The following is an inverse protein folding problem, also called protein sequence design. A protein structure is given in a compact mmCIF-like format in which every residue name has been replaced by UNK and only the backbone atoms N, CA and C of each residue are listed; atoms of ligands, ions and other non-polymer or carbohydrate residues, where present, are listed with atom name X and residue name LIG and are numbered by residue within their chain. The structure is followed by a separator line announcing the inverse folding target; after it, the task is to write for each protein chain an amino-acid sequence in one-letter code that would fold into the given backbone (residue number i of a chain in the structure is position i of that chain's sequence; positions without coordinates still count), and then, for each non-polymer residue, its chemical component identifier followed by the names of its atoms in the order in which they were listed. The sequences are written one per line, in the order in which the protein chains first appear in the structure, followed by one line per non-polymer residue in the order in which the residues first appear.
data_IF_746791963013
#
_entry.id   IF_746791963013
#
_cell.length_a   1.000
_cell.length_b   1.000
_cell.length_c   1.000
_cell.angle_alpha   90.00
_cell.angle_beta   90.00
_cell.angle_gamma   90.00
#
_symmetry.space_group_name_H-M   'P 1'
#
loop_
_entity.id
_entity.type
_entity.pdbx_description
1 polymer ?
#
# COMPACT_ATOMS: atom_id res chain seq x y z
N UNK A 1 18.06 -15.26 -3.84
CA UNK A 1 16.20 -15.33 -3.29
C UNK A 1 16.46 -17.52 -2.69
N UNK A 2 15.43 -17.33 -2.15
CA UNK A 2 15.33 -18.52 -1.31
C UNK A 2 14.78 -19.31 -2.17
N UNK A 3 15.10 -20.95 -2.52
CA UNK A 3 14.81 -21.86 -3.01
C UNK A 3 13.47 -22.18 -3.16
N UNK A 4 12.93 -22.65 -3.87
CA UNK A 4 11.51 -23.22 -3.56
C UNK A 4 11.04 -24.14 -2.23
N UNK A 5 11.41 -24.96 -2.45
CA UNK A 5 11.70 -25.92 -1.26
C UNK A 5 11.76 -25.09 0.45
N UNK A 6 12.79 -24.35 0.57
CA UNK A 6 12.95 -23.44 1.72
C UNK A 6 11.41 -22.71 1.52
N UNK A 7 11.28 -22.27 0.58
CA UNK A 7 10.01 -21.28 0.51
C UNK A 7 8.44 -22.24 0.99
N UNK A 8 8.47 -23.67 0.59
CA UNK A 8 7.36 -24.68 0.84
C UNK A 8 7.64 -24.87 2.24
N UNK A 9 8.58 -25.02 3.01
CA UNK A 9 8.82 -25.44 4.28
C UNK A 9 8.37 -24.39 4.96
N UNK A 10 8.69 -23.03 5.00
CA UNK A 10 8.44 -21.81 5.61
C UNK A 10 6.66 -21.43 5.70
N UNK A 11 6.18 -22.20 4.31
CA UNK A 11 4.56 -21.92 3.91
C UNK A 11 4.11 -23.33 4.88
N UNK A 12 4.70 -24.48 5.32
CA UNK A 12 4.22 -25.83 5.87
C UNK A 12 3.44 -24.83 7.26
N UNK A 13 4.56 -24.31 8.08
CA UNK A 13 4.08 -23.73 9.22
C UNK A 13 2.71 -22.83 9.51
N UNK A 14 2.27 -22.44 7.95
CA UNK A 14 1.28 -21.29 8.13
C UNK A 14 -0.49 -21.96 7.60
N UNK A 15 -0.47 -23.30 7.34
CA UNK A 15 -1.42 -24.22 7.05
C UNK A 15 -2.00 -24.63 7.64
N UNK A 16 -3.88 -25.27 7.72
CA UNK A 16 -4.25 -25.56 8.48
C UNK A 16 -4.30 -27.17 8.70
N UNK A 17 -4.54 -27.98 9.84
CA UNK A 17 -3.96 -29.00 10.39
C UNK A 17 -4.60 -30.21 9.65
N UNK A 18 -5.42 -29.47 8.59
CA UNK A 18 -5.62 -30.89 7.39
C UNK A 18 -5.76 -29.95 6.16
N UNK A 19 -4.16 -29.52 6.11
CA UNK A 19 -4.11 -28.98 4.57
C UNK A 19 -2.72 -29.15 3.67
N UNK A 20 -3.39 -29.79 3.25
CA UNK A 20 -2.16 -29.83 2.23
C UNK A 20 -1.51 -29.52 1.17
N UNK A 21 -0.16 -29.26 0.48
CA UNK A 21 0.16 -29.11 -0.86
C UNK A 21 0.08 -29.64 -1.37
N UNK A 22 -0.71 -29.58 -2.73
CA UNK A 22 -0.84 -30.64 -3.88
C UNK A 22 0.40 -30.26 -4.71
N UNK A 23 0.37 -29.04 -5.08
CA UNK A 23 1.41 -28.65 -6.42
C UNK A 23 2.13 -27.27 -5.61
N UNK A 24 3.18 -26.95 -6.35
CA UNK A 24 3.59 -25.51 -6.32
C UNK A 24 4.71 -25.46 -7.46
N UNK A 25 4.49 -23.59 -7.81
CA UNK A 25 5.50 -23.33 -9.00
C UNK A 25 6.16 -21.95 -8.12
N UNK A 26 7.14 -21.61 -9.05
CA UNK A 26 7.56 -19.95 -8.42
C UNK A 26 8.08 -19.43 -9.52
N UNK A 27 6.95 -17.92 -9.25
CA UNK A 27 7.18 -16.87 -10.06
C UNK A 27 6.93 -15.44 -9.53
N UNK A 28 6.86 -14.66 -9.83
CA UNK A 28 6.20 -13.21 -9.88
C UNK A 28 5.05 -12.96 -9.82
N UNK A 29 3.98 -12.48 -8.58
CA UNK A 29 2.66 -12.64 -8.32
C UNK A 29 2.49 -10.95 -8.71
N UNK A 30 1.42 -10.73 -9.52
CA UNK A 30 1.26 -9.47 -10.01
C UNK A 30 0.01 -9.04 -8.92
N UNK A 31 0.44 -7.98 -8.49
CA UNK A 31 -0.52 -7.10 -7.76
C UNK A 31 -1.20 -5.93 -8.12
N UNK A 32 -2.40 -5.43 -9.01
CA UNK A 32 -2.58 -4.30 -9.25
C UNK A 32 -2.50 -2.99 -7.72
N UNK A 33 -1.86 -2.30 -7.78
CA UNK A 33 -2.04 -1.30 -6.23
C UNK A 33 -1.53 0.20 -6.93
N UNK A 34 -2.68 1.16 -6.73
CA UNK A 34 -2.39 2.51 -7.17
C UNK A 34 -1.89 2.51 -8.66
N UNK A 35 -3.15 1.94 -10.01
CA UNK A 35 -2.48 2.23 -11.27
C UNK A 35 -1.14 1.42 -11.60
N UNK A 36 -0.51 0.67 -10.51
CA UNK A 36 0.95 0.48 -11.22
C UNK A 36 0.92 -0.95 -10.83
N UNK A 37 1.39 -1.70 -11.25
CA UNK A 37 1.43 -3.55 -11.44
C UNK A 37 2.83 -3.45 -10.32
N UNK A 38 2.75 -4.05 -9.42
CA UNK A 38 3.90 -4.40 -8.49
C UNK A 38 4.22 -5.94 -8.13
N UNK A 39 5.25 -6.48 -8.83
CA UNK A 39 5.26 -7.72 -9.02
C UNK A 39 6.17 -8.21 -7.35
N UNK A 40 5.30 -9.08 -7.20
CA UNK A 40 6.52 -10.03 -5.86
C UNK A 40 7.36 -11.24 -6.24
N UNK A 41 8.12 -11.26 -6.22
CA UNK A 41 8.83 -12.74 -5.89
C UNK A 41 8.45 -14.00 -5.06
N UNK A 42 8.03 -14.64 -5.26
CA UNK A 42 7.57 -16.20 -4.40
C UNK A 42 7.02 -17.18 -4.88
N UNK A 43 5.83 -18.17 -4.34
CA UNK A 43 5.47 -19.29 -4.80
C UNK A 43 4.17 -19.33 -4.81
N UNK A 44 3.26 -19.68 -5.54
CA UNK A 44 2.23 -20.39 -5.55
C UNK A 44 1.96 -21.41 -5.25
N UNK A 45 1.36 -21.86 -4.87
CA UNK A 45 1.18 -22.88 -3.79
C UNK A 45 -0.44 -23.73 -3.89
N UNK A 46 -0.67 -24.74 -4.77
CA UNK A 46 -2.40 -25.21 -4.38
C UNK A 46 -2.52 -26.43 -3.20
N UNK A 47 -3.06 -26.32 -2.73
CA UNK A 47 -3.63 -26.66 -1.55
C UNK A 47 -4.87 -27.73 -1.69
N UNK A 48 -5.44 -28.62 -0.75
CA UNK A 48 -6.52 -29.11 -1.04
C UNK A 48 -7.48 -28.10 -0.59
N UNK A 49 -7.98 -27.00 -0.22
CA UNK A 49 -8.64 -25.94 0.00
C UNK A 49 -8.44 -24.62 -0.68
N UNK A 50 -7.24 -24.02 -1.28
CA UNK A 50 -7.15 -23.06 -1.57
C UNK A 50 -5.82 -23.08 -2.19
N UNK A 51 -5.89 -21.63 -3.12
CA UNK A 51 -4.90 -20.98 -3.74
C UNK A 51 -3.89 -20.21 -2.93
N UNK A 52 -2.84 -20.03 -2.49
CA UNK A 52 -1.78 -19.38 -1.53
C UNK A 52 -0.65 -19.05 -2.12
N UNK A 53 -0.15 -17.58 -2.60
CA UNK A 53 0.50 -16.98 -2.68
C UNK A 53 1.47 -16.69 -1.55
N UNK A 54 2.47 -16.97 -1.41
CA UNK A 54 3.83 -16.96 -0.36
C UNK A 54 5.07 -15.96 -0.76
N UNK A 55 5.22 -15.20 0.26
CA UNK A 55 6.80 -14.26 -0.42
C UNK A 55 7.31 -14.14 0.66
N UNK A 56 8.82 -14.30 1.33
CA UNK A 56 9.67 -14.07 2.38
C UNK A 56 9.97 -12.83 2.30
N UNK A 57 10.10 -11.85 3.30
CA UNK A 57 10.86 -10.42 3.38
C UNK A 57 11.53 -11.04 4.52
N UNK A 58 12.71 -9.41 4.55
CA UNK A 58 13.82 -9.30 5.33
C UNK A 58 12.92 -9.41 6.38
N UNK A 59 11.75 -8.66 6.97
CA UNK A 59 11.24 -9.22 8.22
C UNK A 59 9.91 -9.71 7.82
N UNK A 60 9.51 -10.96 8.03
CA UNK A 60 8.30 -11.54 8.38
C UNK A 60 8.12 -11.90 6.61
N UNK A 61 7.05 -11.84 6.23
CA UNK A 61 6.39 -12.50 4.94
C UNK A 61 4.70 -11.84 4.49
N UNK A 62 4.87 -11.95 2.76
CA UNK A 62 3.22 -11.78 2.59
C UNK A 62 3.17 -13.33 2.22
N UNK A 63 1.39 -13.16 2.45
CA UNK A 63 0.68 -14.24 2.01
C UNK A 63 -0.67 -13.80 1.43
N UNK A 64 -1.14 -14.28 0.28
CA UNK A 64 -2.19 -14.36 -0.07
C UNK A 64 -3.38 -15.57 -0.02
N UNK A 65 -4.45 -15.42 -0.34
CA UNK A 65 -5.36 -16.83 -0.17
C UNK A 65 -6.42 -16.61 -0.65
N UNK A 66 -6.80 -17.76 -1.39
CA UNK A 66 -7.97 -17.65 -2.54
C UNK A 66 -8.67 -19.08 -2.63
N UNK A 67 -9.95 -19.33 -1.48
CA UNK A 67 -10.54 -20.48 -1.26
C UNK A 67 -10.85 -20.76 -2.76
N UNK A 68 -10.47 -21.95 -2.72
CA UNK A 68 -11.04 -22.62 -4.26
C UNK A 68 -12.00 -22.75 -4.43
N UNK A 69 -13.21 -22.82 -3.53
CA UNK A 69 -14.89 -22.27 -3.53
C UNK A 69 -15.00 -20.75 -4.09
N UNK A 70 -14.32 -19.97 -4.20
CA UNK A 70 -14.14 -18.99 -4.96
C UNK A 70 -13.43 -18.49 -6.31
N UNK A 71 -12.81 -19.70 -6.69
CA UNK A 71 -11.92 -19.68 -7.91
C UNK A 71 -12.48 -19.81 -9.08
N UNK A 72 -13.22 -19.46 -10.01
CA UNK A 72 -14.53 -19.51 -11.14
C UNK A 72 -13.31 -20.06 -11.99
N UNK A 73 -11.89 -19.93 -12.39
CA UNK A 73 -11.50 -20.54 -13.64
C UNK A 73 -9.84 -20.34 -13.25
N UNK A 74 -9.20 -20.85 -14.00
CA UNK A 74 -7.48 -21.16 -13.93
C UNK A 74 -7.27 -21.41 -15.56
N UNK A 75 -5.88 -20.28 -16.06
CA UNK A 75 -5.39 -20.06 -17.17
C UNK A 75 -4.25 -20.46 -17.07
N UNK A 76 -3.80 -20.98 -18.18
CA UNK A 76 -2.07 -20.89 -18.37
C UNK A 76 -1.52 -20.81 -19.90
N UNK A 77 -0.81 -20.08 -19.54
CA UNK A 77 -0.14 -19.65 -21.05
C UNK A 77 1.74 -19.51 -21.02
N UNK A 78 1.74 -19.75 -22.21
CA UNK A 78 3.73 -20.08 -22.55
C UNK A 78 3.72 -18.86 -23.82
N UNK A 79 4.35 -18.10 -23.25
CA UNK A 79 4.57 -17.13 -24.86
C UNK A 79 5.93 -16.47 -24.69
N UNK A 80 6.72 -15.85 -25.61
CA UNK A 80 8.06 -14.94 -25.76
C UNK A 80 8.13 -14.43 -24.30
N UNK A 81 7.43 -13.81 -23.57
CA UNK A 81 7.75 -13.25 -22.63
C UNK A 81 7.68 -14.40 -21.03
N UNK A 82 7.83 -15.51 -21.15
CA UNK A 82 7.73 -16.86 -20.26
C UNK A 82 6.27 -17.38 -19.96
N UNK A 83 6.20 -18.20 -19.25
CA UNK A 83 5.13 -19.13 -18.64
C UNK A 83 4.20 -17.65 -17.59
N UNK A 84 3.18 -18.24 -17.80
CA UNK A 84 2.27 -17.48 -16.98
C UNK A 84 0.72 -18.49 -16.32
N UNK A 85 0.60 -18.33 -15.39
CA UNK A 85 -0.77 -18.43 -14.71
C UNK A 85 -1.85 -17.47 -14.08
N UNK A 86 -2.70 -17.62 -14.79
CA UNK A 86 -3.52 -16.90 -14.07
C UNK A 86 -5.14 -17.52 -13.75
N UNK A 87 -5.89 -16.24 -12.84
CA UNK A 87 -7.01 -17.11 -11.58
C UNK A 87 -7.88 -16.08 -11.93
N UNK A 88 -9.23 -16.42 -11.95
CA UNK A 88 -10.53 -15.33 -11.70
C UNK A 88 -10.83 -15.87 -9.86
N UNK A 89 -10.68 -14.92 -9.21
CA UNK A 89 -11.30 -15.22 -7.59
C UNK A 89 -12.14 -14.11 -6.76
N UNK A 90 -13.64 -14.23 -7.33
CA UNK A 90 -14.38 -12.85 -6.09
C UNK A 90 -14.23 -12.13 -7.22
N UNK A 91 -14.32 -12.17 -8.34
CA UNK A 91 -14.32 -10.85 -9.47
C UNK A 91 -12.86 -10.30 -9.91
N UNK A 92 -11.98 -10.91 -9.21
CA UNK A 92 -10.49 -10.20 -9.40
C UNK A 92 -9.75 -11.32 -10.57
N UNK A 93 -8.98 -10.70 -10.84
CA UNK A 93 -7.92 -11.63 -11.57
C UNK A 93 -6.54 -11.61 -10.85
N UNK A 94 -5.95 -12.69 -10.53
CA UNK A 94 -4.81 -12.92 -9.73
C UNK A 94 -3.90 -13.92 -11.15
N UNK A 95 -2.71 -13.15 -10.90
CA UNK A 95 -1.34 -12.99 -12.28
C UNK A 95 -0.49 -13.60 -11.62
N UNK A 96 0.18 -14.77 -11.68
CA UNK A 96 1.73 -15.75 -11.05
C UNK A 96 2.17 -15.13 -12.77
N UNK A 97 3.50 -14.29 -13.02
CA UNK A 97 4.79 -13.75 -14.17
C UNK A 97 5.91 -14.76 -14.41
N UNK A 98 6.39 -14.89 -15.06
CA UNK A 98 7.94 -15.29 -15.16
C UNK A 98 7.92 -16.71 -14.02
N UNK A 99 7.35 -17.78 -14.30
CA UNK A 99 7.48 -19.14 -13.84
C UNK A 99 8.32 -19.72 -14.52
N UNK A 100 9.51 -19.84 -13.43
CA UNK A 100 10.99 -20.50 -13.57
C UNK A 100 11.06 -21.73 -13.42
N UNK A 101 10.27 -22.53 -12.19
CA UNK A 101 10.07 -23.70 -11.19
C UNK A 101 8.95 -24.26 -10.82
N UNK A 102 9.42 -25.65 -10.58
CA UNK A 102 7.68 -25.78 -10.27
C UNK A 102 7.09 -26.57 -11.59
N UNK A 103 6.34 -27.55 -10.88
CA UNK A 103 5.29 -28.54 -10.87
C UNK A 103 3.91 -27.78 -11.80
N UNK A 104 4.37 -27.19 -12.66
CA UNK A 104 2.95 -26.40 -13.86
C UNK A 104 1.66 -26.72 -14.17
N UNK A 105 2.37 -28.07 -14.85
CA UNK A 105 1.35 -29.00 -15.61
C UNK A 105 0.66 -29.54 -13.98
N UNK A 106 1.29 -30.17 -13.23
CA UNK A 106 0.10 -31.00 -12.04
C UNK A 106 -0.58 -29.91 -10.92
N UNK A 107 -0.15 -28.51 -11.16
CA UNK A 107 -0.80 -27.20 -10.63
C UNK A 107 -1.98 -27.21 -11.27
N UNK A 108 -2.00 -27.10 -13.10
CA UNK A 108 -2.92 -26.26 -13.73
C UNK A 108 -4.07 -27.66 -13.75
N UNK A 109 -3.21 -29.08 -13.78
CA UNK A 109 -4.60 -30.07 -13.93
C UNK A 109 -5.17 -30.12 -12.31
N UNK A 110 -4.64 -30.07 -11.23
CA UNK A 110 -5.05 -30.15 -10.04
C UNK A 110 -6.14 -28.87 -9.37
N UNK A 111 -5.86 -27.78 -9.73
CA UNK A 111 -6.59 -26.62 -10.10
C UNK A 111 -7.85 -27.00 -10.67
N UNK A 112 -7.69 -27.33 -11.64
CA UNK A 112 -9.22 -27.66 -12.52
C UNK A 112 -9.84 -28.49 -12.06
N UNK A 113 -9.13 -30.06 -11.66
CA UNK A 113 -10.08 -30.82 -11.05
C UNK A 113 -10.86 -30.47 -9.94
N UNK A 114 -10.27 -29.54 -8.83
CA UNK A 114 -10.76 -28.92 -7.68
C UNK A 114 -11.89 -28.01 -7.89
N UNK A 115 -11.54 -27.36 -8.81
CA UNK A 115 -12.64 -26.10 -9.47
C UNK A 115 -13.84 -26.97 -10.14
N UNK A 116 -13.73 -27.58 -11.23
CA UNK A 116 -14.73 -28.55 -11.39
C UNK A 116 -15.82 -29.35 -10.66
N UNK A 117 -14.99 -30.10 -9.34
CA UNK A 117 -15.29 -30.30 -8.85
C UNK A 117 -16.81 -29.60 -7.72
N UNK A 118 -16.51 -28.55 -7.65
CA UNK A 118 -17.21 -27.77 -6.39
C UNK A 118 -17.97 -27.51 -7.06
N UNK A 119 -18.41 -27.42 -8.40
CA UNK A 119 -19.69 -27.03 -9.08
C UNK A 119 -20.76 -27.93 -9.37
N UNK A 120 -20.04 -29.38 -9.22
CA UNK A 120 -21.09 -30.33 -9.12
C UNK A 120 -21.84 -30.79 -8.02
N UNK A 121 -21.48 -30.38 -6.52
CA UNK A 121 -21.95 -30.48 -5.05
C UNK A 121 -22.94 -29.70 -4.85
N UNK A 122 -23.00 -28.52 -5.57
CA UNK A 122 -23.83 -27.04 -5.22
C UNK A 122 -25.56 -27.31 -5.80
N UNK A 123 -25.54 -28.18 -6.36
CA UNK A 123 -26.57 -28.33 -6.87
C UNK A 123 -27.62 -29.62 -6.39
N UNK A 124 -27.09 -30.18 -5.14
CA UNK A 124 -27.69 -31.08 -4.54
C UNK A 124 -27.99 -30.61 -3.04
N UNK A 125 -28.48 -29.35 -2.84
CA UNK A 125 -28.54 -29.35 -1.27
C UNK A 125 -29.69 -27.74 -1.14
N UNK A 126 -30.32 -27.31 -2.07
CA UNK A 126 -31.27 -26.56 -2.29
C UNK A 126 -32.68 -27.28 -2.52
N UNK A 127 -33.41 -28.44 -1.10
CA UNK A 127 -34.50 -28.33 -0.70
C UNK A 127 -35.72 -28.97 -1.82
N UNK A 128 -36.71 -30.01 -0.62
CA UNK A 128 -37.54 -30.71 -1.25
C UNK A 128 -38.94 -30.02 -1.18
N UNK A 129 -39.55 -30.28 -2.61
CA UNK A 129 -41.05 -29.98 -2.62
C UNK A 129 -41.85 -29.93 -1.81
N UNK A 130 -42.29 -28.91 -1.07
CA UNK A 130 -43.36 -29.26 -0.28
C UNK A 130 -44.71 -27.49 -0.93
N UNK A 131 -45.23 -28.08 -1.68
CA UNK A 131 -46.72 -27.89 -2.23
C UNK A 131 -47.53 -27.74 -1.22
N UNK A 132 -48.43 -26.36 -1.43
CA UNK A 132 -49.83 -26.24 -1.03
C UNK A 132 -50.15 -25.57 0.37
N UNK A 133 -50.32 -24.16 0.77
CA UNK A 133 -51.78 -23.58 0.73
C UNK A 133 -51.99 -22.80 0.47
N UNK A 134 -53.40 -21.75 -0.48
CA UNK A 134 -53.45 -20.76 -0.34
C UNK A 134 -54.20 -20.64 1.47
N UNK A 135 -53.48 -19.00 1.45
CA UNK A 135 -54.58 -18.47 2.48
C UNK A 135 -54.18 -17.01 2.54
N UNK A 136 -55.50 -16.02 1.70
CA UNK A 136 -56.51 -15.53 2.22
C UNK A 136 -55.69 -13.77 3.17
N UNK A 137 -56.00 -12.79 2.78
CA UNK A 137 -55.63 -11.41 3.43
C UNK A 137 -56.42 -11.31 4.45
N UNK A 138 -55.66 -11.07 5.63
CA UNK A 138 -56.50 -9.82 6.62
C UNK A 138 -55.47 -9.38 7.66
N UNK A 139 -55.29 -8.40 7.26
CA UNK A 139 -54.55 -7.49 8.87
C UNK A 139 -55.57 -7.76 9.89
N UNK A 140 -55.34 -8.10 11.43
CA UNK A 140 -55.27 -6.55 11.84
C UNK A 140 -54.26 -5.57 12.86
N UNK A 141 -53.64 -4.42 12.73
CA UNK A 141 -52.96 -4.06 13.97
C UNK A 141 -53.27 -4.00 15.49
N UNK A 142 -52.11 -4.28 15.75
CA UNK A 142 -52.23 -4.47 17.15
C UNK A 142 -50.86 -4.07 17.89
N UNK A 143 -51.80 -2.98 18.99
CA UNK A 143 -50.86 -1.95 19.85
C UNK A 143 -49.77 -2.96 20.72
N UNK A 144 -48.32 -2.32 20.97
CA UNK A 144 -47.40 -2.54 21.53
C UNK A 144 -47.63 -1.66 22.84
N UNK A 145 -48.11 -2.15 24.08
CA UNK A 145 -47.65 -2.26 25.39
C UNK A 145 -46.52 -1.93 25.67
N UNK A 146 -46.01 -0.95 26.46
CA UNK A 146 -44.17 -0.83 26.99
C UNK A 146 -44.87 -1.46 28.42
N UNK A 147 -43.53 -2.10 28.75
CA UNK A 147 -43.19 -3.27 29.79
C UNK A 147 -42.03 -2.86 30.93
N UNK A 148 -42.58 -1.85 31.83
CA UNK A 148 -41.59 -1.35 32.66
C UNK A 148 -40.46 -2.19 33.02
N UNK A 149 -39.22 -1.42 32.82
CA UNK A 149 -37.81 -2.10 33.00
C UNK A 149 -37.96 -2.09 34.67
N UNK A 150 -37.62 -2.92 35.33
CA UNK A 150 -37.10 -3.50 36.50
C UNK A 150 -35.72 -3.08 37.08
N UNK A 151 -35.33 -2.36 37.75
CA UNK A 151 -34.04 -1.70 38.14
C UNK A 151 -34.23 -2.27 39.20
N UNK A 152 -33.13 -2.99 39.47
CA UNK A 152 -32.39 -3.53 40.94
C UNK A 152 -31.47 -4.62 40.45
N UNK A 153 -30.54 -4.64 40.42
CA UNK A 153 -28.70 -5.37 40.46
C UNK A 153 -27.44 -4.62 41.07
N UNK A 154 -27.29 -4.84 42.37
CA UNK A 154 -25.97 -3.86 42.79
C UNK A 154 -24.80 -4.58 42.11
N UNK A 155 -23.71 -3.23 42.23
CA UNK A 155 -22.72 -4.02 41.26
C UNK A 155 -21.44 -4.53 42.58
N UNK A 156 -21.35 -5.75 42.31
CA UNK A 156 -20.56 -6.96 42.67
C UNK A 156 -19.52 -5.70 42.73
N UNK A 157 -18.53 -5.99 44.06
CA UNK A 157 -17.17 -5.44 43.92
C UNK A 157 -16.52 -6.46 43.68
N UNK A 158 -15.84 -5.99 42.37
CA UNK A 158 -14.56 -6.08 41.09
C UNK A 158 -13.21 -5.36 41.61
N UNK A 159 -12.42 -5.66 42.68
CA UNK A 159 -11.22 -5.15 42.81
C UNK A 159 -10.47 -5.77 41.39
N UNK A 160 -10.15 -4.39 41.03
CA UNK A 160 -9.09 -4.24 39.38
C UNK A 160 -7.81 -4.60 40.24
N UNK A 161 -7.37 -5.23 40.01
CA UNK A 161 -5.76 -5.24 40.01
C UNK A 161 -4.99 -4.72 38.99
N UNK A 162 -4.83 -3.36 39.34
CA UNK A 162 -3.94 -2.23 38.26
C UNK A 162 -2.84 -2.86 38.61
N UNK A 163 -3.00 -4.13 37.05
CA UNK A 163 -1.35 -4.54 36.44
C UNK A 163 -0.61 -3.34 35.89
N UNK A 164 0.09 -2.86 36.68
CA UNK A 164 1.12 -1.47 36.69
C UNK A 164 1.60 -2.28 34.96
N UNK A 165 1.12 -1.70 33.71
CA UNK A 165 1.68 -2.53 32.52
C UNK A 165 3.36 -1.32 32.68
N UNK A 166 4.13 -1.92 32.49
CA UNK A 166 5.28 -1.88 32.48
C UNK A 166 5.22 -0.79 30.79
N UNK A 167 6.17 0.33 30.91
CA UNK A 167 6.46 0.86 29.46
C UNK A 167 6.67 0.50 28.37
N UNK A 168 6.13 -0.21 27.01
CA UNK A 168 5.98 -0.98 25.95
C UNK A 168 7.96 -0.44 25.60
N UNK A 169 8.37 0.52 25.53
CA UNK A 169 9.35 0.76 25.55
C UNK A 169 10.46 0.53 26.29
N UNK A 170 10.38 -0.68 27.12
CA UNK A 170 11.46 -1.45 28.17
C UNK A 170 11.42 -2.87 27.51
N UNK A 171 10.57 -3.16 26.25
CA UNK A 171 10.72 -4.43 25.55
C UNK A 171 12.04 -4.68 25.33
N UNK A 172 12.31 -5.63 25.35
CA UNK A 172 13.75 -6.58 25.08
C UNK A 172 13.84 -6.39 22.63
N UNK A 173 12.69 -6.62 22.46
CA UNK A 173 12.84 -6.17 20.75
C UNK A 173 13.06 -4.45 20.50
N UNK A 174 12.59 -3.60 21.18
CA UNK A 174 12.40 -2.24 21.14
C UNK A 174 14.03 -2.16 21.29
N UNK A 175 14.54 -2.63 22.30
CA UNK A 175 16.20 -2.28 22.71
C UNK A 175 17.10 -2.38 21.87
N UNK A 176 16.77 -3.34 21.40
CA UNK A 176 17.48 -4.30 20.23
C UNK A 176 17.08 -3.40 18.82
N UNK A 177 15.90 -3.66 18.71
CA UNK A 177 15.66 -2.85 17.52
C UNK A 177 16.25 -0.51 16.98
N UNK A 178 16.66 -0.39 18.70
CA UNK A 178 17.18 0.39 18.55
C UNK A 178 18.43 0.88 18.67
N UNK A 179 19.21 -0.21 19.27
CA UNK A 179 20.95 -0.26 18.97
C UNK A 179 20.59 -0.78 17.40
N UNK A 180 20.16 -1.24 16.66
CA UNK A 180 20.83 -1.21 16.00
C UNK A 180 20.04 -0.18 14.80
N UNK A 181 19.11 0.63 14.76
CA UNK A 181 18.96 1.87 14.18
C UNK A 181 19.44 3.44 14.55
N UNK A 182 19.87 3.39 16.12
CA UNK A 182 20.27 4.82 16.47
C UNK A 182 20.75 4.24 17.93
N UNK A 183 22.07 3.47 17.34
CA UNK A 183 23.16 2.91 17.91
C UNK A 183 23.19 3.81 19.54
N UNK A 184 23.73 5.11 19.20
CA UNK A 184 24.21 5.89 20.49
C UNK A 184 22.67 5.57 21.81
N UNK A 185 21.38 6.09 21.14
CA UNK A 185 20.75 5.95 21.97
C UNK A 185 19.95 4.59 22.29
N UNK A 186 19.97 3.70 21.66
CA UNK A 186 20.00 2.10 21.82
C UNK A 186 21.04 1.86 22.62
N UNK A 187 22.17 2.03 22.98
CA UNK A 187 23.38 1.64 24.26
C UNK A 187 22.78 2.54 25.60
N UNK A 188 21.89 3.49 25.89
CA UNK A 188 21.89 4.53 26.65
C UNK A 188 20.53 3.69 27.15
N UNK A 189 19.49 3.35 26.16
CA UNK A 189 18.51 1.93 26.79
C UNK A 189 19.07 0.60 27.50
N UNK A 190 20.53 0.08 26.77
CA UNK A 190 21.04 -1.28 27.05
C UNK A 190 21.20 -1.25 28.49
N UNK A 191 21.63 0.15 29.08
CA UNK A 191 22.64 0.67 30.58
C UNK A 191 21.52 0.96 31.14
N UNK A 192 20.18 1.83 31.36
CA UNK A 192 19.12 1.74 31.87
C UNK A 192 18.48 0.43 32.41
N UNK A 193 18.34 -0.23 31.44
CA UNK A 193 17.55 -1.64 31.63
C UNK A 193 18.63 -2.31 32.24
N UNK A 194 18.62 -3.02 33.66
CA UNK A 194 19.02 -4.05 34.20
C UNK A 194 19.05 -5.29 33.44
N UNK A 195 18.54 -5.72 32.39
CA UNK A 195 18.13 -7.01 31.88
C UNK A 195 19.41 -7.77 30.98
N UNK A 196 20.28 -6.98 30.49
CA UNK A 196 21.75 -6.99 29.95
C UNK A 196 22.74 -7.79 30.90
N UNK A 197 23.44 -8.45 30.82
CA UNK A 197 24.38 -8.50 32.21
C UNK A 197 25.72 -8.05 31.75
N UNK A 198 26.61 -7.36 32.71
CA UNK A 198 27.17 -6.64 32.79
C UNK A 198 28.54 -7.08 31.60
N UNK A 199 28.59 -8.21 31.58
CA UNK A 199 29.61 -8.83 30.20
C UNK A 199 29.10 -8.58 28.59
N UNK A 200 27.60 -8.68 28.79
CA UNK A 200 27.50 -7.72 26.95
C UNK A 200 27.33 -6.81 26.75
N UNK A 201 27.23 -6.01 28.03
CA UNK A 201 27.13 -4.21 27.90
C UNK A 201 28.76 -4.18 27.75
N UNK A 202 29.74 -4.25 27.90
CA UNK A 202 30.99 -4.07 27.97
C UNK A 202 31.39 -3.90 26.62
N UNK A 203 31.66 -5.12 25.81
CA UNK A 203 31.90 -5.38 24.43
C UNK A 203 31.21 -4.61 23.42
N UNK A 204 29.76 -4.57 23.48
CA UNK A 204 28.64 -3.57 22.75
C UNK A 204 29.39 -2.44 23.06
N UNK A 205 29.42 -2.08 23.94
CA UNK A 205 29.57 -0.17 24.36
C UNK A 205 31.07 -0.18 23.78
N UNK A 206 32.15 -1.17 23.92
CA UNK A 206 33.69 -0.72 22.99
C UNK A 206 33.73 -0.87 21.67
N UNK A 207 32.68 -1.43 21.17
CA UNK A 207 32.32 -1.44 19.29
C UNK A 207 31.69 -0.32 18.54
N UNK A 208 30.75 0.46 19.74
CA UNK A 208 30.24 1.70 19.23
C UNK A 208 30.91 2.68 19.82
N UNK A 209 32.17 2.52 20.50
CA UNK A 209 33.02 3.37 21.00
C UNK A 209 34.07 3.67 19.68
N UNK A 210 34.47 2.52 19.58
CA UNK A 210 35.45 2.36 18.46
C UNK A 210 34.65 2.99 16.68
N UNK A 211 34.09 2.51 16.87
CA UNK A 211 33.14 2.61 15.23
C UNK A 211 32.96 4.38 15.23
N UNK A 212 32.34 5.33 16.44
CA UNK A 212 32.53 6.73 16.56
C UNK A 212 34.04 7.31 16.78
N UNK A 213 34.97 6.93 17.53
CA UNK A 213 36.52 7.41 16.92
C UNK A 213 37.00 7.25 15.64
N UNK A 214 36.51 6.01 15.07
CA UNK A 214 37.07 5.83 13.54
C UNK A 214 36.43 7.07 12.45
N UNK A 215 34.66 7.57 12.66
CA UNK A 215 34.57 8.72 12.17
C UNK A 215 34.89 9.91 12.44
N UNK A 216 35.64 10.35 13.67
CA UNK A 216 36.11 11.18 13.89
C UNK A 216 37.88 11.59 13.07
N UNK A 217 38.40 10.54 13.61
CA UNK A 217 39.79 10.19 12.80
C UNK A 217 39.86 10.01 11.06
N UNK A 218 38.92 9.65 10.79
CA UNK A 218 38.94 9.97 9.14
C UNK A 218 39.37 10.99 8.78
N UNK A 219 40.40 10.69 7.75
CA UNK A 219 40.86 12.22 7.66
C UNK A 219 40.00 12.94 6.65
N UNK A 220 39.95 14.29 6.97
CA UNK A 220 38.97 14.94 5.76
C UNK A 220 39.72 15.05 4.23
N UNK A 221 39.24 13.88 3.40
CA UNK A 221 39.48 13.88 2.48
C UNK A 221 38.18 14.56 2.08
N UNK A 222 38.27 15.74 0.86
CA UNK A 222 37.26 16.32 0.50
C UNK A 222 36.10 15.58 0.08
N UNK A 223 35.12 15.38 0.67
CA UNK A 223 34.08 14.69 -0.27
C UNK A 223 33.19 15.63 0.14
N UNK A 224 32.57 16.20 -0.62
CA UNK A 224 31.65 17.12 -0.93
C UNK A 224 30.67 15.96 -2.28
N UNK A 225 30.91 15.02 -2.71
CA UNK A 225 30.60 14.59 -4.00
C UNK A 225 29.70 13.43 -3.62
N UNK A 226 29.32 13.13 -2.17
CA UNK A 226 29.18 11.28 -1.97
C UNK A 226 27.65 11.00 -1.43
N UNK A 227 26.86 12.50 -1.17
CA UNK A 227 25.60 12.09 -0.91
C UNK A 227 24.39 12.38 -2.08
N UNK A 228 24.33 12.90 -2.92
CA UNK A 228 23.49 12.68 -3.92
C UNK A 228 23.29 11.55 -4.85
N UNK A 229 24.25 10.32 -4.56
CA UNK A 229 24.36 9.14 -5.45
C UNK A 229 23.72 7.58 -5.33
N UNK A 230 22.54 8.11 -4.55
CA UNK A 230 21.49 6.46 -3.66
C UNK A 230 20.50 6.65 -4.24
N UNK A 231 19.78 7.73 -4.98
CA UNK A 231 18.92 7.67 -5.75
C UNK A 231 18.45 7.13 -7.21
N UNK A 232 19.94 7.46 -7.90
CA UNK A 232 19.85 7.59 -9.44
C UNK A 232 20.85 6.05 -9.62
N UNK A 233 19.79 4.63 -9.61
CA UNK A 233 20.61 3.93 -10.62
C UNK A 233 19.80 3.05 -11.38
N UNK A 234 19.06 3.42 -11.85
CA UNK A 234 18.71 2.96 -13.29
C UNK A 234 18.89 3.67 -14.24
N UNK A 235 20.36 3.98 -14.42
CA UNK A 235 20.43 4.84 -15.58
C UNK A 235 20.70 4.15 -16.88
N UNK A 236 19.58 4.14 -18.19
CA UNK A 236 20.10 3.99 -19.54
C UNK A 236 21.57 5.10 -19.44
N UNK A 237 22.15 4.63 -20.23
CA UNK A 237 23.44 5.33 -20.85
C UNK A 237 23.25 6.57 -20.73
N UNK A 238 23.52 7.50 -20.13
CA UNK A 238 22.99 9.27 -20.45
C UNK A 238 24.13 9.72 -21.04
N UNK A 239 23.67 9.90 -22.51
CA UNK A 239 24.78 11.02 -23.33
C UNK A 239 25.14 12.39 -22.83
N UNK A 240 26.25 13.33 -22.70
CA UNK A 240 26.55 14.12 -21.74
C UNK A 240 25.91 14.96 -22.78
N UNK A 241 24.35 15.01 -22.38
CA UNK A 241 23.65 16.83 -22.81
C UNK A 241 24.36 18.00 -22.24
N UNK A 242 24.85 18.75 -22.94
CA UNK A 242 25.58 20.20 -22.92
C UNK A 242 24.18 20.83 -21.77
N UNK A 243 25.36 21.40 -20.71
CA UNK A 243 24.13 22.68 -19.67
C UNK A 243 23.16 23.67 -20.33
N UNK A 244 23.27 23.57 -22.02
CA UNK A 244 22.81 24.44 -22.51
C UNK A 244 20.89 23.78 -22.39
N UNK A 245 20.98 23.00 -22.48
CA UNK A 245 19.55 21.37 -22.49
C UNK A 245 18.73 21.47 -21.05
N UNK A 246 19.18 21.59 -19.91
CA UNK A 246 18.71 21.81 -18.76
C UNK A 246 18.06 22.97 -17.89
N UNK A 247 18.89 24.45 -18.45
CA UNK A 247 18.60 25.59 -18.68
C UNK A 247 17.34 25.47 -19.43
N UNK A 248 16.68 24.96 -20.54
CA UNK A 248 15.75 25.44 -21.75
C UNK A 248 14.67 24.74 -20.75
N UNK A 249 14.92 23.78 -20.44
CA UNK A 249 13.37 22.53 -19.77
C UNK A 249 13.19 23.39 -18.78
N UNK A 250 13.84 23.93 -18.15
CA UNK A 250 13.71 24.72 -16.47
C UNK A 250 13.10 26.25 -16.85
N UNK A 251 13.65 26.64 -17.98
CA UNK A 251 12.62 27.74 -18.32
C UNK A 251 11.29 28.06 -19.32
N UNK A 252 11.34 26.64 -19.85
CA UNK A 252 9.88 26.05 -20.63
C UNK A 252 9.09 25.73 -19.03
N UNK A 253 9.41 24.83 -18.57
CA UNK A 253 8.47 24.70 -17.16
C UNK A 253 8.23 26.22 -16.45
N UNK A 254 9.03 26.91 -16.26
CA UNK A 254 8.45 28.39 -15.82
C UNK A 254 7.42 28.77 -16.55
N UNK A 255 7.49 28.92 -17.74
CA UNK A 255 6.44 29.79 -18.91
C UNK A 255 5.17 28.89 -18.69
N UNK A 256 4.80 27.52 -18.74
CA UNK A 256 4.01 26.53 -18.55
C UNK A 256 3.43 27.18 -17.43
N UNK A 257 4.36 26.88 -16.33
CA UNK A 257 3.37 27.32 -15.12
C UNK A 257 3.08 28.69 -14.93
N UNK A 258 3.64 29.57 -15.06
CA UNK A 258 3.09 30.88 -15.20
C UNK A 258 1.61 31.10 -15.85
N UNK A 259 1.63 30.57 -16.80
CA UNK A 259 0.46 30.35 -17.81
C UNK A 259 -0.90 29.57 -17.34
N UNK A 260 -0.43 28.25 -16.54
CA UNK A 260 -1.44 27.36 -15.41
C UNK A 260 -2.09 28.46 -14.62
N UNK A 261 -1.05 28.84 -13.84
CA UNK A 261 -1.73 29.81 -12.93
C UNK A 261 -2.54 31.11 -13.25
N UNK A 262 -2.06 31.58 -14.29
CA UNK A 262 -2.91 32.35 -14.49
C UNK A 262 -4.38 32.37 -15.09
N UNK A 263 -4.27 31.30 -16.11
CA UNK A 263 -6.03 30.78 -16.49
C UNK A 263 -6.28 30.10 -15.09
N UNK A 264 -6.02 29.90 -14.22
CA UNK A 264 -6.62 29.27 -12.85
C UNK A 264 -7.15 30.81 -11.91
N UNK A 265 -5.97 31.77 -11.98
CA UNK A 265 -5.85 32.78 -11.07
C UNK A 265 -7.08 33.52 -12.07
N UNK A 266 -7.29 33.40 -12.81
CA UNK A 266 -8.73 34.36 -13.37
C UNK A 266 -9.87 33.93 -12.54
N UNK A 267 -9.79 32.96 -12.01
CA UNK A 267 -11.18 32.55 -10.99
C UNK A 267 -10.98 33.57 -9.61
N UNK A 268 -11.81 34.89 -9.87
CA UNK A 268 -11.75 35.68 -8.50
C UNK A 268 -12.54 34.85 -7.63
N UNK A 269 -12.29 35.41 -6.52
CA UNK A 269 -13.23 34.63 -5.41
C UNK A 269 -13.13 33.15 -4.98
N UNK A 270 -11.80 32.44 -5.05
CA UNK A 270 -11.16 31.16 -4.76
C UNK A 270 -10.65 30.95 -3.09
N UNK A 271 -11.54 30.28 -2.54
CA UNK A 271 -11.08 30.31 -0.93
C UNK A 271 -9.86 28.98 -0.87
N UNK A 272 -9.16 29.01 -1.54
CA UNK A 272 -7.52 28.67 -1.94
C UNK A 272 -6.70 28.95 -2.82
N UNK A 273 -5.64 29.12 -2.21
CA UNK A 273 -4.33 29.18 -2.94
C UNK A 273 -3.81 27.77 -3.99
N UNK A 274 -3.37 28.32 -5.33
CA UNK A 274 -2.92 27.53 -5.78
C UNK A 274 -1.19 27.77 -6.32
N UNK A 275 -0.44 26.98 -6.01
CA UNK A 275 0.90 26.76 -6.05
C UNK A 275 1.00 25.44 -6.89
N UNK A 276 2.46 25.54 -7.74
CA UNK A 276 2.69 24.56 -8.72
C UNK A 276 4.61 23.83 -7.75
N UNK A 277 4.64 22.69 -7.11
CA UNK A 277 5.61 22.54 -6.79
C UNK A 277 6.77 21.88 -7.86
N UNK A 278 6.55 20.96 -9.20
CA UNK A 278 6.91 21.06 -10.35
C UNK A 278 6.34 20.95 -11.27
N UNK A 279 6.73 20.89 -12.85
CA UNK A 279 6.08 21.16 -13.86
C UNK A 279 7.02 20.84 -15.29
N UNK A 280 6.97 19.49 -15.38
CA UNK A 280 7.80 19.48 -17.02
C UNK A 280 6.45 19.23 -17.93
N UNK A 281 6.86 19.02 -19.31
CA UNK A 281 5.88 18.89 -20.58
C UNK A 281 5.26 17.78 -19.92
N UNK A 282 5.18 16.50 -19.46
CA UNK A 282 4.65 15.48 -19.14
C UNK A 282 3.78 15.28 -17.25
N UNK A 283 4.60 16.08 -16.60
CA UNK A 283 4.25 15.91 -15.41
C UNK A 283 3.90 17.24 -14.17
N UNK A 284 3.03 17.48 -14.04
CA UNK A 284 2.46 18.61 -13.48
C UNK A 284 1.76 18.32 -11.61
N UNK A 285 2.73 18.61 -10.54
CA UNK A 285 2.28 18.93 -9.41
C UNK A 285 1.37 19.95 -8.96
N UNK A 286 0.63 19.80 -8.61
CA UNK A 286 -0.51 21.45 -7.92
C UNK A 286 -0.79 20.84 -6.04
N UNK A 287 -0.80 21.91 -5.55
CA UNK A 287 -0.92 22.35 -4.23
C UNK A 287 -2.38 23.41 -3.97
N UNK A 288 -3.01 22.65 -3.34
CA UNK A 288 -4.50 23.74 -3.78
C UNK A 288 -4.46 23.96 -1.86
N UNK A 289 -4.40 24.94 -1.65
CA UNK A 289 -4.49 25.95 -0.17
C UNK A 289 -5.38 26.45 0.22
N UNK A 290 -6.38 25.86 1.32
CA UNK A 290 -7.42 26.65 1.61
C UNK A 290 -7.31 27.56 2.73
N UNK A 291 -7.73 28.61 2.17
CA UNK A 291 -7.46 30.11 2.94
C UNK A 291 -8.42 29.66 4.81
N UNK A 292 -9.31 29.21 4.23
CA UNK A 292 -10.56 28.36 5.35
C UNK A 292 -11.19 27.32 5.73
N UNK A 293 -11.61 26.77 6.69
CA UNK A 293 -11.91 25.38 6.66
C UNK A 293 -13.03 24.76 6.09
N UNK A 294 -12.74 24.13 4.50
CA UNK A 294 -13.91 23.51 3.81
C UNK A 294 -14.88 23.01 4.79
N UNK A 295 -16.20 23.09 4.44
CA UNK A 295 -17.29 22.66 4.87
C UNK A 295 -17.36 21.27 5.36
N UNK A 296 -16.62 20.34 4.16
CA UNK A 296 -17.05 18.74 3.96
C UNK A 296 -16.23 18.26 3.01
N UNK A 297 -15.65 16.92 3.10
CA UNK A 297 -14.45 16.39 1.85
C UNK A 297 -15.08 16.33 0.60
N UNK A 298 -16.47 16.74 0.42
CA UNK A 298 -17.41 16.67 -0.93
C UNK A 298 -16.25 17.98 -1.53
N UNK A 299 -16.73 19.21 -1.03
CA UNK A 299 -16.32 20.79 -1.30
C UNK A 299 -14.98 20.09 -1.55
N UNK A 300 -14.07 19.75 -0.92
CA UNK A 300 -12.50 19.57 -1.13
C UNK A 300 -12.79 18.69 -2.60
N UNK A 301 -13.17 17.53 -2.66
CA UNK A 301 -12.95 16.91 -3.85
C UNK A 301 -13.56 17.43 -5.25
N UNK A 302 -14.51 18.12 -4.77
CA UNK A 302 -15.22 19.06 -5.80
C UNK A 302 -13.76 19.95 -6.37
N UNK A 303 -13.44 20.55 -5.47
CA UNK A 303 -12.08 22.18 -5.83
C UNK A 303 -11.05 21.32 -6.87
N UNK A 304 -10.49 20.12 -5.84
CA UNK A 304 -9.22 19.72 -6.75
C UNK A 304 -9.70 19.19 -8.03
N UNK A 305 -10.81 18.48 -8.24
CA UNK A 305 -11.66 17.72 -9.54
C UNK A 305 -11.47 19.64 -10.63
N UNK A 306 -12.30 19.90 -9.90
CA UNK A 306 -12.16 21.65 -10.88
C UNK A 306 -10.75 21.95 -11.21
N UNK A 307 -9.67 21.77 -10.31
CA UNK A 307 -8.27 22.35 -10.94
C UNK A 307 -7.81 21.46 -11.46
N UNK A 308 -8.14 20.47 -11.12
CA UNK A 308 -7.24 18.98 -12.05
C UNK A 308 -7.90 18.91 -13.44
N UNK A 309 -8.87 19.67 -13.95
CA UNK A 309 -9.95 19.31 -15.42
C UNK A 309 -9.03 20.67 -15.66
N UNK A 310 -9.14 21.85 -15.34
CA UNK A 310 -8.58 23.18 -15.93
C UNK A 310 -6.84 22.60 -16.15
N UNK A 311 -6.01 21.85 -15.39
CA UNK A 311 -4.71 21.60 -15.63
C UNK A 311 -4.79 20.97 -16.81
N UNK A 312 -5.38 19.54 -16.77
CA UNK A 312 -5.24 18.64 -17.94
C UNK A 312 -5.76 19.70 -19.49
N UNK A 313 -6.81 20.87 -19.27
CA UNK A 313 -7.39 21.27 -20.43
C UNK A 313 -6.37 22.07 -21.08
N UNK A 314 -5.42 23.04 -20.01
CA UNK A 314 -4.39 23.52 -20.05
C UNK A 314 -2.94 22.62 -20.77
N UNK A 315 -2.59 21.43 -20.23
CA UNK A 315 -2.27 20.71 -20.97
C UNK A 315 -2.39 20.38 -22.32
N UNK A 316 -3.67 19.96 -22.96
CA UNK A 316 -4.14 20.08 -23.90
C UNK A 316 -3.68 20.85 -25.13
N UNK A 317 -4.09 22.06 -24.69
CA UNK A 317 -3.62 22.88 -25.20
C UNK A 317 -2.21 23.43 -25.64
N UNK A 318 -1.92 22.74 -24.64
CA UNK A 318 0.09 23.27 -24.93
C UNK A 318 0.90 22.31 -26.13
N UNK A 319 -0.54 21.54 -26.46
CA UNK A 319 -0.23 20.10 -27.23
C UNK A 319 0.44 19.15 -26.98
N UNK A 320 0.31 18.70 -25.57
CA UNK A 320 0.25 17.48 -24.28
C UNK A 320 -0.62 16.69 -24.22
N UNK A 321 -0.80 15.42 -24.91
CA UNK A 321 -1.94 14.59 -24.66
C UNK A 321 -1.27 13.90 -23.51
N UNK A 322 -2.64 13.78 -22.43
CA UNK A 322 -2.14 13.67 -21.22
C UNK A 322 -2.04 12.10 -21.28
N UNK A 323 -3.05 11.82 -22.09
CA UNK A 323 -3.03 9.60 -22.19
C UNK A 323 -1.73 9.07 -22.75
N UNK A 324 -1.77 10.15 -24.36
CA UNK A 324 -0.48 9.38 -24.88
C UNK A 324 0.82 9.73 -25.13
N UNK A 325 0.91 10.59 -24.10
CA UNK A 325 2.59 11.52 -23.36
C UNK A 325 2.79 10.84 -22.25
N UNK A 326 2.03 9.93 -21.60
CA UNK A 326 2.04 9.04 -20.81
C UNK A 326 2.19 10.37 -19.27
N UNK A 327 1.42 11.34 -19.56
CA UNK A 327 1.52 12.86 -18.29
C UNK A 327 1.40 12.30 -17.02
N UNK A 328 1.82 12.60 -16.14
CA UNK A 328 1.14 12.45 -14.66
C UNK A 328 0.52 13.75 -13.89
N UNK A 329 -0.51 14.03 -13.74
CA UNK A 329 -1.00 15.03 -13.06
C UNK A 329 -1.59 14.81 -11.63
N UNK A 330 -0.90 15.46 -10.49
CA UNK A 330 -1.83 15.67 -9.04
C UNK A 330 -1.75 16.82 -8.59
N UNK A 331 -2.91 16.72 -7.45
CA UNK A 331 -3.69 17.64 -7.50
C UNK A 331 -4.06 17.32 -5.58
N UNK A 332 -2.92 17.94 -4.61
CA UNK A 332 -3.01 18.13 -3.31
C UNK A 332 -3.76 19.10 -2.54
N UNK A 333 -4.77 18.60 -2.10
CA UNK A 333 -5.99 19.51 -1.37
C UNK A 333 -5.16 19.49 0.47
N UNK A 334 -5.00 20.81 0.42
CA UNK A 334 -4.21 21.16 1.80
C UNK A 334 -4.06 22.36 2.62
N UNK A 335 -4.35 22.45 3.94
CA UNK A 335 -4.71 24.05 4.89
C UNK A 335 -3.43 23.90 5.80
N UNK A 336 -2.45 25.04 5.68
CA UNK A 336 -1.90 25.70 7.02
C UNK A 336 -2.62 25.78 8.21
N UNK A 337 -2.32 25.13 9.58
CA UNK A 337 -2.78 25.52 10.85
C UNK A 337 -1.34 25.33 11.40
N UNK A 338 -1.87 25.87 12.37
CA UNK A 338 -1.04 26.05 13.57
C UNK A 338 -1.16 25.41 14.32
N UNK A 339 -0.13 24.43 15.28
CA UNK A 339 -0.70 23.42 16.01
C UNK A 339 -0.75 23.85 17.66
N UNK A 340 -0.99 23.08 18.65
CA UNK A 340 -0.99 23.79 19.79
C UNK A 340 0.18 24.23 20.64
N UNK A 341 1.17 23.95 19.80
CA UNK A 341 2.80 24.47 20.12
C UNK A 341 2.55 25.29 19.61
N UNK A 342 2.28 25.90 18.57
CA UNK A 342 2.46 27.14 17.40
C UNK A 342 3.21 26.62 16.30
N UNK A 343 3.07 25.49 16.50
CA UNK A 343 4.33 24.96 15.24
C UNK A 343 3.47 25.02 14.07
N UNK A 344 3.41 25.53 12.80
CA UNK A 344 3.14 25.28 11.34
C UNK A 344 3.00 23.89 11.06
N UNK A 345 1.59 23.50 10.72
CA UNK A 345 1.31 22.09 10.34
C UNK A 345 1.11 22.38 8.95
N UNK A 346 0.70 21.19 8.66
CA UNK A 346 -0.03 20.81 6.99
C UNK A 346 -1.24 20.01 7.07
N UNK A 347 -2.50 20.29 7.38
CA UNK A 347 -3.57 19.54 7.51
C UNK A 347 -3.58 18.73 5.64
N UNK A 348 -3.58 17.67 5.22
CA UNK A 348 -3.60 17.55 3.98
C UNK A 348 -5.52 16.71 3.95
N UNK A 349 -6.25 16.81 2.78
CA UNK A 349 -7.65 16.63 3.08
C UNK A 349 -7.39 15.53 2.01
N UNK A 350 -6.83 15.60 1.09
CA UNK A 350 -6.83 14.61 0.04
C UNK A 350 -5.78 15.00 -1.42
N UNK A 351 -6.01 14.15 -2.55
CA UNK A 351 -5.29 14.20 -3.80
C UNK A 351 -6.14 13.64 -4.71
N UNK A 352 -6.10 14.54 -5.59
CA UNK A 352 -6.63 13.70 -6.89
C UNK A 352 -5.60 13.62 -7.85
N UNK A 353 -5.24 12.01 -8.59
CA UNK A 353 -4.40 11.81 -9.42
C UNK A 353 -5.35 11.59 -11.11
N UNK A 354 -4.26 11.90 -12.24
CA UNK A 354 -4.60 11.51 -13.33
C UNK A 354 -4.35 10.45 -13.99
N UNK A 355 -4.97 9.10 -14.29
CA UNK A 355 -4.35 7.83 -14.74
C UNK A 355 -4.81 7.90 -16.63
N UNK A 356 -3.40 8.20 -17.00
CA UNK A 356 -3.32 8.01 -18.21
C UNK A 356 -3.91 6.72 -18.60
N UNK A 357 -3.69 5.93 -18.25
CA UNK A 357 -4.63 4.62 -18.69
C UNK A 357 -5.49 4.12 -18.94
N UNK A 358 -6.89 4.71 -17.99
CA UNK A 358 -8.28 5.03 -17.81
C UNK A 358 -8.54 6.35 -18.55
N UNK A 359 -7.87 7.16 -18.50
CA UNK A 359 -8.15 8.48 -18.92
C UNK A 359 -9.24 8.96 -17.69
N UNK A 360 -8.81 8.83 -16.86
CA UNK A 360 -9.85 9.54 -15.19
C UNK A 360 -9.09 10.29 -14.66
N UNK A 361 -9.72 11.01 -13.86
CA UNK A 361 -9.02 11.40 -12.34
C UNK A 361 -9.32 10.69 -11.60
N UNK A 362 -9.08 10.42 -10.87
CA UNK A 362 -9.13 9.28 -9.00
C UNK A 362 -8.57 10.25 -8.12
N UNK A 363 -9.97 10.33 -7.18
CA UNK A 363 -9.57 11.07 -5.65
C UNK A 363 -9.25 9.97 -4.48
N UNK A 364 -8.10 10.42 -3.50
CA UNK A 364 -7.39 9.82 -2.70
C UNK A 364 -8.11 10.30 -1.32
N UNK A 365 -9.02 10.01 -0.12
CA UNK A 365 -8.94 11.04 0.78
C UNK A 365 -7.16 10.96 1.88
N UNK A 366 -7.15 12.42 2.16
CA UNK A 366 -6.11 12.17 3.09
C UNK A 366 -6.49 11.29 4.41
N UNK A 367 -5.20 11.17 5.02
CA UNK A 367 -4.92 10.04 6.23
C UNK A 367 -4.84 10.77 7.74
#
# INVERSE_FOLDING_TARGET
MASIDKLKDNLQTHLFENEKILATVQGSFAKDFFNSKIYKKGILSLTNKRILFYSKKIFGYIMESFPLENVSSIEFSSGLMGKEISFFATGNKAKLKWIQRGEVDLFIKKAQESIGSGSKNKELSENPIISDHQVKLSNPTKNIEEEPLDESVPPSNQSRLILTKRPWYHGMPFVITMLFLFSPIGAIFMWTGKRFPLWVRIPITGIIALFLVGLIVSPEEKTEQASQKIYNETTIPEEEAEPSEKAAKQNEANKFASNLKRKIGDYENLNYDIKMDYGSKNDVALHLYYKTMPSNLLQVKSDATFVAKKALATMTKSGVNPSDDMAFLFVHAKKMEKGETGKDLVRVFGRISYSFSDDQLEWEPGK
#
